data_IF_530563230413
#
_entry.id   IF_530563230413
#
_cell.length_a   1.000
_cell.length_b   1.000
_cell.length_c   1.000
_cell.angle_alpha   90.00
_cell.angle_beta   90.00
_cell.angle_gamma   90.00
#
_symmetry.space_group_name_H-M   'P 1'
#
loop_
_entity.id
_entity.type
_entity.pdbx_description
1 polymer ?
#
# COMPACT_ATOMS: atom_id res chain seq x y z
N UNK A 1 13.02 16.74 -16.49
CA UNK A 1 11.42 16.19 -16.91
C UNK A 1 11.42 15.21 -17.16
N UNK A 2 12.55 14.01 -17.55
CA UNK A 2 12.17 12.52 -17.92
C UNK A 2 11.30 11.82 -16.35
N UNK A 3 12.18 11.99 -15.45
CA UNK A 3 11.60 11.64 -14.16
C UNK A 3 10.05 11.66 -13.84
N UNK A 4 9.46 12.18 -14.26
CA UNK A 4 8.17 12.93 -14.36
C UNK A 4 6.87 12.20 -14.91
N UNK A 5 7.64 10.58 -15.73
CA UNK A 5 6.86 9.71 -16.27
C UNK A 5 5.29 10.51 -17.39
N UNK A 6 5.45 11.76 -17.31
CA UNK A 6 4.07 12.70 -17.92
C UNK A 6 4.21 12.80 -19.42
N UNK A 7 5.45 12.66 -19.60
CA UNK A 7 5.86 12.82 -21.82
C UNK A 7 6.06 11.50 -21.67
N UNK A 8 6.05 11.42 -23.07
CA UNK A 8 5.89 10.36 -24.22
C UNK A 8 7.51 10.52 -24.69
N UNK A 9 7.73 11.92 -25.06
CA UNK A 9 8.96 12.62 -25.41
C UNK A 9 9.05 14.05 -25.20
N UNK A 10 10.55 14.16 -25.12
CA UNK A 10 10.64 14.97 -24.67
C UNK A 10 12.27 15.64 -25.98
N UNK A 11 12.14 17.10 -26.17
CA UNK A 11 13.20 17.05 -27.16
C UNK A 11 13.69 18.78 -26.98
N UNK A 12 14.99 18.96 -27.33
CA UNK A 12 15.51 19.92 -26.64
C UNK A 12 15.94 20.57 -28.40
N UNK A 13 15.44 21.56 -28.46
CA UNK A 13 16.36 22.60 -29.74
C UNK A 13 16.72 23.84 -29.17
N UNK A 14 18.14 23.95 -29.33
CA UNK A 14 18.60 25.10 -28.83
C UNK A 14 19.32 26.36 -30.42
N UNK A 15 18.34 27.65 -30.00
CA UNK A 15 18.89 28.70 -31.08
C UNK A 15 19.64 29.75 -30.73
N UNK A 16 20.54 29.72 -31.44
CA UNK A 16 21.63 31.04 -30.83
C UNK A 16 20.29 32.43 -31.56
N UNK A 17 20.18 33.46 -30.08
CA UNK A 17 19.83 34.38 -30.38
C UNK A 17 21.08 35.55 -30.99
N UNK A 18 21.75 35.35 -30.34
CA UNK A 18 23.51 36.03 -30.67
C UNK A 18 24.83 35.72 -29.67
N UNK A 19 25.98 36.21 -29.39
CA UNK A 19 27.23 35.97 -28.90
C UNK A 19 27.21 35.22 -27.73
N UNK A 20 26.42 36.13 -27.15
CA UNK A 20 25.94 35.48 -25.78
C UNK A 20 24.28 35.08 -24.94
N UNK A 21 23.76 34.90 -26.20
CA UNK A 21 22.18 34.79 -25.54
C UNK A 21 21.99 33.42 -26.56
N UNK A 22 22.13 32.61 -25.82
CA UNK A 22 21.06 31.11 -26.69
C UNK A 22 19.48 30.97 -25.73
N UNK A 23 18.91 30.67 -26.63
CA UNK A 23 17.51 30.41 -26.31
C UNK A 23 17.35 28.63 -26.51
N UNK A 24 16.27 28.22 -25.43
CA UNK A 24 16.56 26.92 -25.54
C UNK A 24 15.06 26.87 -25.69
N UNK A 25 14.35 26.15 -26.54
CA UNK A 25 13.19 25.65 -26.43
C UNK A 25 13.29 24.16 -25.93
N UNK A 26 12.07 23.90 -25.04
CA UNK A 26 11.64 22.58 -25.18
C UNK A 26 10.14 21.75 -26.02
N UNK A 27 10.43 21.00 -26.05
CA UNK A 27 9.05 20.43 -27.03
C UNK A 27 9.26 19.20 -26.08
N UNK A 28 7.78 19.20 -25.76
CA UNK A 28 7.07 18.03 -24.78
C UNK A 28 6.09 17.31 -25.33
N UNK A 29 5.69 15.92 -25.96
CA UNK A 29 4.74 15.17 -26.39
C UNK A 29 4.40 14.72 -25.18
N UNK A 30 2.92 15.31 -24.80
CA UNK A 30 2.34 14.82 -23.67
C UNK A 30 1.57 13.19 -23.40
N UNK A 31 1.71 12.38 -22.39
CA UNK A 31 1.10 11.19 -22.68
C UNK A 31 -0.71 11.32 -22.26
N UNK A 32 -0.84 10.08 -23.03
CA UNK A 32 -2.45 10.34 -21.69
C UNK A 32 -2.37 9.77 -20.89
N UNK A 33 -3.28 10.56 -19.96
CA UNK A 33 -3.39 10.54 -18.57
C UNK A 33 -4.89 9.83 -18.17
N UNK A 34 -5.41 8.95 -18.73
CA UNK A 34 -6.65 8.47 -18.51
C UNK A 34 -6.59 7.10 -19.19
N UNK A 35 -6.64 6.29 -17.91
CA UNK A 35 -6.89 4.51 -18.53
C UNK A 35 -8.13 3.90 -17.58
N UNK A 36 -8.87 4.09 -18.12
CA UNK A 36 -10.47 3.01 -17.61
C UNK A 36 -9.94 1.23 -18.59
N UNK A 37 -9.62 0.68 -17.20
CA UNK A 37 -8.88 -0.50 -16.77
C UNK A 37 -10.26 -1.87 -16.67
N UNK A 38 -11.05 -2.20 -17.43
CA UNK A 38 -12.31 -3.45 -17.26
C UNK A 38 -11.06 -3.78 -16.11
N UNK A 39 -12.05 -4.95 -15.44
CA UNK A 39 -11.33 -5.48 -14.59
C UNK A 39 -12.21 -6.96 -14.30
N UNK A 40 -11.41 -7.87 -15.08
CA UNK A 40 -12.42 -9.52 -14.80
C UNK A 40 -11.51 -10.41 -14.16
N UNK A 41 -11.85 -10.40 -12.66
CA UNK A 41 -10.95 -12.03 -11.53
C UNK A 41 -11.44 -13.06 -11.95
N UNK A 42 -11.30 -13.67 -12.00
CA UNK A 42 -11.73 -15.12 -11.04
C UNK A 42 -11.14 -15.11 -9.65
N UNK A 43 -12.06 -15.38 -8.98
CA UNK A 43 -11.68 -16.03 -7.51
C UNK A 43 -10.95 -16.95 -7.40
N UNK A 44 -11.02 -17.97 -8.14
CA UNK A 44 -11.02 -19.63 -8.53
C UNK A 44 -9.02 -19.63 -8.58
N UNK A 45 -8.50 -20.66 -8.55
CA UNK A 45 -7.08 -21.09 -8.60
C UNK A 45 -6.92 -20.83 -10.27
N UNK A 46 -7.61 -21.08 -10.96
CA UNK A 46 -7.43 -21.10 -12.31
C UNK A 46 -9.11 -21.05 -13.08
N UNK A 47 -8.97 -20.75 -14.81
CA UNK A 47 -10.06 -20.93 -15.10
C UNK A 47 -10.98 -22.04 -15.30
N UNK A 48 -10.53 -23.91 -15.20
CA UNK A 48 -10.74 -25.00 -15.45
C UNK A 48 -11.20 -25.38 -14.28
N UNK A 49 -11.09 -25.29 -12.77
CA UNK A 49 -11.48 -25.21 -11.70
C UNK A 49 -12.93 -24.14 -11.60
N UNK A 50 -13.03 -23.04 -11.90
CA UNK A 50 -14.05 -22.07 -12.24
C UNK A 50 -15.35 -22.44 -12.96
N UNK A 51 -14.91 -23.17 -14.79
CA UNK A 51 -15.61 -23.65 -15.52
C UNK A 51 -16.32 -25.13 -15.39
N UNK A 52 -15.96 -25.87 -14.81
CA UNK A 52 -15.66 -27.38 -14.84
C UNK A 52 -16.22 -27.84 -13.59
N UNK A 53 -15.74 -27.50 -12.26
CA UNK A 53 -16.51 -27.35 -11.20
C UNK A 53 -17.28 -26.49 -10.82
N UNK A 54 -17.19 -25.26 -10.77
CA UNK A 54 -18.46 -24.44 -10.14
C UNK A 54 -18.82 -23.58 -11.58
N UNK A 55 -19.22 -24.39 -12.47
CA UNK A 55 -20.08 -24.24 -13.64
C UNK A 55 -20.59 -23.22 -14.07
N UNK A 56 -18.89 -22.10 -14.29
CA UNK A 56 -18.63 -20.93 -14.62
C UNK A 56 -19.48 -19.84 -13.74
N UNK A 57 -19.98 -20.09 -12.70
CA UNK A 57 -20.94 -18.80 -12.10
C UNK A 57 -20.23 -17.71 -11.45
N UNK A 58 -21.10 -17.09 -12.15
CA UNK A 58 -20.73 -15.23 -11.82
C UNK A 58 -20.57 -15.37 -10.37
N UNK A 59 -21.16 -16.04 -9.43
CA UNK A 59 -21.10 -15.16 -7.99
C UNK A 59 -19.09 -15.24 -7.49
N UNK A 60 -18.56 -16.12 -8.32
CA UNK A 60 -17.07 -16.38 -8.12
C UNK A 60 -16.29 -15.60 -8.58
N UNK A 61 -16.57 -14.43 -9.19
CA UNK A 61 -15.95 -13.70 -10.43
C UNK A 61 -15.97 -12.10 -9.66
N UNK A 62 -14.97 -11.58 -9.37
CA UNK A 62 -14.49 -10.49 -9.47
C UNK A 62 -14.50 -9.14 -10.67
N UNK A 63 -15.75 -8.47 -11.17
CA UNK A 63 -15.63 -7.71 -12.27
C UNK A 63 -15.49 -6.55 -11.48
N UNK A 64 -15.62 -5.41 -12.57
CA UNK A 64 -16.29 -3.53 -12.60
C UNK A 64 -14.64 -2.90 -13.37
N UNK A 65 -14.74 -1.79 -13.02
CA UNK A 65 -13.41 -0.54 -13.83
C UNK A 65 -12.92 -0.38 -12.54
N UNK A 66 -11.53 -0.01 -13.12
CA UNK A 66 -10.27 0.94 -12.34
C UNK A 66 -10.23 1.96 -13.57
N UNK A 67 -10.11 3.48 -12.95
CA UNK A 67 -10.60 4.36 -13.73
C UNK A 67 -8.99 5.33 -12.66
N UNK A 68 -7.76 5.21 -13.78
CA UNK A 68 -6.95 6.17 -13.17
C UNK A 68 -6.42 7.16 -14.09
N UNK A 69 -6.38 8.48 -13.20
CA UNK A 69 -5.81 9.62 -14.14
C UNK A 69 -4.64 10.11 -13.68
N UNK A 70 -3.18 9.99 -13.89
CA UNK A 70 -2.15 10.15 -14.08
C UNK A 70 -1.23 11.91 -13.49
N UNK A 71 -2.66 12.58 -13.80
CA UNK A 71 -1.88 14.04 -13.80
C UNK A 71 -3.12 14.97 -13.81
N UNK A 72 -4.24 15.07 -13.14
CA UNK A 72 -5.39 15.31 -12.96
C UNK A 72 -5.25 16.97 -13.10
N UNK A 73 -4.51 17.99 -12.08
CA UNK A 73 -3.85 18.58 -12.38
C UNK A 73 -2.79 19.66 -13.19
N UNK A 74 -2.11 18.84 -13.81
CA UNK A 74 -0.60 18.96 -14.34
C UNK A 74 0.35 19.25 -13.55
N UNK A 75 0.17 18.45 -12.17
CA UNK A 75 1.08 18.55 -11.62
C UNK A 75 1.76 17.17 -10.72
N UNK A 76 1.71 15.88 -11.56
CA UNK A 76 1.80 14.78 -11.51
C UNK A 76 0.53 14.28 -10.36
N UNK A 77 -0.36 14.78 -10.15
CA UNK A 77 -1.30 14.43 -8.96
C UNK A 77 -2.48 13.44 -9.88
N UNK A 78 -2.13 12.26 -8.91
CA UNK A 78 -2.99 10.73 -9.16
C UNK A 78 -4.00 10.90 -8.47
N UNK A 79 -4.99 10.49 -9.46
CA UNK A 79 -6.65 10.26 -8.61
C UNK A 79 -6.81 8.52 -9.64
N UNK A 80 -7.42 7.80 -8.19
CA UNK A 80 -7.81 6.86 -8.62
C UNK A 80 -9.29 6.45 -8.18
N UNK A 81 -9.94 5.87 -8.96
CA UNK A 81 -11.28 5.27 -8.73
C UNK A 81 -11.68 4.16 -8.59
N UNK A 82 -12.10 3.12 -7.84
CA UNK A 82 -12.10 1.60 -8.24
C UNK A 82 -13.53 1.31 -7.58
N UNK A 83 -14.21 0.83 -8.83
CA UNK A 83 -15.50 0.29 -8.84
C UNK A 83 -15.44 -1.52 -8.74
N UNK A 84 -15.20 -2.29 -7.87
CA UNK A 84 -15.41 -3.62 -8.36
C UNK A 84 -16.78 -4.08 -7.70
N UNK A 85 -17.03 -5.48 -8.11
CA UNK A 85 -18.17 -5.83 -7.39
C UNK A 85 -18.45 -7.25 -7.90
N UNK A 86 -18.75 -8.33 -7.34
CA UNK A 86 -19.05 -9.64 -7.63
C UNK A 86 -18.92 -10.61 -6.16
N UNK A 87 -17.77 -11.39 -6.50
CA UNK A 87 -17.56 -12.29 -4.85
C UNK A 87 -17.33 -11.32 -3.59
N UNK A 88 -16.20 -10.08 -4.20
CA UNK A 88 -16.19 -8.96 -3.56
C UNK A 88 -16.44 -7.91 -3.97
N UNK A 89 -16.84 -6.37 -2.82
CA UNK A 89 -17.00 -5.69 -3.12
C UNK A 89 -15.74 -4.71 -2.77
N UNK A 90 -15.61 -3.71 -3.74
CA UNK A 90 -14.75 -2.78 -3.37
C UNK A 90 -14.60 -1.19 -3.95
N UNK A 91 -15.33 -0.51 -3.45
CA UNK A 91 -15.12 0.85 -3.89
C UNK A 91 -14.37 1.81 -2.97
N UNK A 92 -13.11 2.20 -3.94
CA UNK A 92 -12.41 3.31 -3.22
C UNK A 92 -11.70 4.29 -4.16
N UNK A 93 -11.73 4.99 -3.59
CA UNK A 93 -11.00 6.58 -4.39
C UNK A 93 -9.94 7.09 -3.34
N UNK A 94 -8.69 7.34 -4.16
CA UNK A 94 -7.51 8.03 -3.59
C UNK A 94 -7.24 9.18 -4.33
N UNK A 95 -6.81 9.87 -4.22
CA UNK A 95 -6.06 11.43 -4.77
C UNK A 95 -4.97 11.87 -4.09
N UNK A 96 -3.54 11.52 -4.60
CA UNK A 96 -2.62 11.79 -3.99
C UNK A 96 -1.86 12.97 -4.87
N UNK A 97 -2.03 14.21 -4.28
CA UNK A 97 -0.93 15.21 -4.62
C UNK A 97 0.58 15.56 -4.05
N UNK A 98 1.31 14.98 -4.62
CA UNK A 98 2.87 15.43 -3.89
C UNK A 98 3.51 16.67 -3.77
N UNK A 99 2.91 17.81 -5.27
CA UNK A 99 3.31 18.55 -5.18
C UNK A 99 2.38 20.12 -5.13
N UNK A 100 1.70 20.47 -3.47
CA UNK A 100 0.43 21.27 -3.33
C UNK A 100 1.26 22.53 -3.44
N UNK A 101 2.19 22.73 -3.13
CA UNK A 101 2.70 24.21 -3.57
C UNK A 101 3.94 24.52 -4.34
N UNK A 102 4.34 25.54 -4.44
CA UNK A 102 5.24 26.66 -5.52
C UNK A 102 6.51 26.06 -5.63
N UNK A 103 6.28 25.74 -4.35
CA UNK A 103 8.40 25.35 -3.94
C UNK A 103 8.32 24.02 -3.81
N UNK A 104 7.24 22.93 -4.08
CA UNK A 104 7.25 21.52 -4.74
C UNK A 104 8.05 20.70 -3.42
N UNK A 105 7.56 20.86 -2.14
CA UNK A 105 8.12 20.22 -1.50
C UNK A 105 6.90 19.55 -0.08
N UNK A 106 6.12 20.27 -0.22
CA UNK A 106 4.44 19.63 0.33
C UNK A 106 3.55 19.21 -0.61
N UNK A 107 3.13 18.25 -0.19
CA UNK A 107 2.36 17.14 -0.88
C UNK A 107 1.31 16.72 0.35
N UNK A 108 -0.12 16.23 -0.24
CA UNK A 108 -1.04 15.81 0.39
C UNK A 108 -2.23 14.32 -0.25
N UNK A 109 -2.14 13.82 0.62
CA UNK A 109 -3.34 12.43 -0.07
C UNK A 109 -4.16 12.22 0.58
N UNK A 110 -5.39 12.19 0.15
CA UNK A 110 -6.95 11.55 0.42
C UNK A 110 -7.22 10.54 -0.29
N UNK A 111 -7.92 9.40 0.72
CA UNK A 111 -8.43 8.48 -0.01
C UNK A 111 -9.84 7.85 1.02
N UNK A 112 -10.66 7.04 0.29
CA UNK A 112 -11.52 6.31 1.84
C UNK A 112 -11.98 5.46 0.24
N UNK A 113 -12.87 4.36 0.89
CA UNK A 113 -13.25 2.90 0.30
C UNK A 113 -14.52 2.47 1.43
N UNK A 114 -14.60 1.46 0.98
CA UNK A 114 -15.89 0.75 1.29
C UNK A 114 -15.26 -0.60 0.43
N UNK A 115 -15.53 -1.58 1.56
CA UNK A 115 -14.75 -2.91 1.25
C UNK A 115 -15.66 -3.99 1.82
N UNK A 116 -16.71 -5.17 1.25
CA UNK A 116 -16.93 -6.28 1.62
C UNK A 116 -16.32 -7.54 1.55
N UNK A 117 -16.23 -8.50 1.72
CA UNK A 117 -15.52 -9.77 1.69
C UNK A 117 -16.23 -11.15 2.68
N UNK A 118 -16.69 -11.74 1.46
CA UNK A 118 -17.61 -13.13 1.59
C UNK A 118 -16.06 -14.07 2.50
N UNK A 119 -14.91 -13.64 2.34
CA UNK A 119 -14.44 -14.96 2.78
C UNK A 119 -12.67 -13.86 4.00
N UNK A 120 -12.71 -14.42 4.94
CA UNK A 120 -11.60 -13.81 5.89
C UNK A 120 -10.31 -14.82 6.85
N UNK A 121 -9.29 -14.43 6.34
CA UNK A 121 -8.65 -15.19 7.56
C UNK A 121 -9.18 -14.98 9.08
N UNK A 122 -9.23 -15.84 9.86
CA UNK A 122 -9.91 -15.38 11.32
C UNK A 122 -8.73 -16.42 12.32
N UNK A 123 -8.07 -17.30 11.96
CA UNK A 123 -6.51 -17.76 12.71
C UNK A 123 -5.78 -18.32 11.98
N UNK A 124 -4.70 -18.31 12.34
CA UNK A 124 -2.94 -18.92 11.96
C UNK A 124 -3.09 -20.19 12.91
N UNK A 125 -3.39 -22.01 12.01
CA UNK A 125 -3.17 -22.64 12.86
C UNK A 125 -1.32 -23.40 13.23
N UNK A 126 -1.40 -24.12 14.35
CA UNK A 126 -0.11 -24.62 14.55
C UNK A 126 0.76 -25.26 13.27
N UNK A 127 0.88 -25.47 12.73
CA UNK A 127 1.61 -25.36 11.08
C UNK A 127 1.99 -23.73 10.44
N UNK A 128 1.11 -23.00 10.71
CA UNK A 128 1.79 -21.79 10.21
C UNK A 128 0.66 -21.57 9.37
N UNK A 129 -0.05 -21.95 8.56
CA UNK A 129 -1.43 -21.78 7.80
C UNK A 129 -2.42 -20.64 8.47
N UNK A 130 -3.17 -19.86 7.13
CA UNK A 130 -3.96 -19.31 7.73
C UNK A 130 -5.29 -20.14 7.29
N UNK A 131 -6.21 -20.04 8.20
CA UNK A 131 -7.43 -20.82 8.31
C UNK A 131 -8.38 -19.20 7.89
N UNK A 132 -9.03 -20.13 6.75
CA UNK A 132 -10.13 -18.82 6.02
C UNK A 132 -11.61 -19.45 6.71
N UNK A 133 -12.37 -18.60 7.14
CA UNK A 133 -13.71 -18.83 6.96
C UNK A 133 -14.91 -17.51 5.90
N UNK A 134 -15.63 -18.77 5.40
CA UNK A 134 -17.02 -18.38 4.52
C UNK A 134 -18.06 -18.47 5.17
N UNK A 135 -19.14 -17.58 4.90
CA UNK A 135 -20.29 -17.98 5.14
C UNK A 135 -21.37 -17.68 4.24
N UNK A 136 -22.84 -17.42 4.68
CA UNK A 136 -23.99 -17.40 3.59
C UNK A 136 -23.87 -15.47 3.20
N UNK A 137 -23.72 -14.68 2.39
CA UNK A 137 -23.08 -13.71 2.23
C UNK A 137 -21.86 -12.71 2.51
N UNK A 138 -22.30 -11.74 3.10
CA UNK A 138 -20.14 -10.95 3.77
C UNK A 138 -20.05 -11.47 4.64
N UNK A 139 -19.14 -11.61 4.94
CA UNK A 139 -18.83 -11.90 6.88
C UNK A 139 -17.82 -10.69 7.03
N UNK A 140 -17.09 -9.87 6.10
CA UNK A 140 -16.74 -8.94 7.18
C UNK A 140 -17.08 -7.26 5.50
N UNK A 141 -17.12 -5.98 6.46
CA UNK A 141 -17.47 -4.83 6.18
C UNK A 141 -16.25 -3.90 6.45
N UNK A 142 -16.02 -3.41 5.45
CA UNK A 142 -14.72 -2.67 6.23
C UNK A 142 -15.25 -1.24 5.20
N UNK A 143 -15.23 -0.19 6.13
CA UNK A 143 -14.95 1.53 5.55
C UNK A 143 -14.10 2.54 5.88
N UNK A 144 -13.23 3.11 5.18
CA UNK A 144 -12.31 4.07 5.54
C UNK A 144 -12.31 5.07 4.99
N UNK A 145 -11.42 6.21 5.85
CA UNK A 145 -11.04 7.52 4.98
C UNK A 145 -10.05 7.82 5.53
N UNK A 146 -8.94 8.74 4.74
CA UNK A 146 -7.84 9.04 5.55
C UNK A 146 -7.33 10.11 4.85
N UNK A 147 -6.17 10.97 5.58
CA UNK A 147 -5.75 12.18 4.91
C UNK A 147 -4.48 11.97 5.49
N UNK A 148 -3.12 12.23 4.57
CA UNK A 148 -2.19 12.16 4.72
C UNK A 148 -0.92 13.60 3.99
N UNK A 149 -0.12 13.85 4.67
CA UNK A 149 0.32 15.35 4.46
C UNK A 149 2.59 14.60 4.37
N UNK A 150 2.94 15.23 3.36
CA UNK A 150 4.07 14.74 2.93
C UNK A 150 4.82 16.06 2.77
N UNK A 151 6.21 15.92 3.35
CA UNK A 151 7.21 17.37 3.45
C UNK A 151 8.27 16.69 2.71
N UNK A 152 8.32 17.31 1.91
CA UNK A 152 10.01 17.00 0.96
C UNK A 152 11.06 18.16 1.35
N UNK A 153 11.77 18.01 2.24
CA UNK A 153 12.97 19.21 2.01
C UNK A 153 13.88 18.94 1.39
N UNK A 154 14.50 19.16 0.21
CA UNK A 154 15.71 18.63 0.32
C UNK A 154 15.72 17.25 -1.07
N UNK A 155 16.79 16.83 -1.56
CA UNK A 155 16.80 15.41 -2.45
C UNK A 155 16.47 14.16 -1.79
N UNK A 156 17.09 13.95 -0.73
CA UNK A 156 17.18 12.61 -0.07
C UNK A 156 16.40 12.20 1.00
N UNK A 157 15.70 13.39 1.74
CA UNK A 157 14.72 12.95 2.88
C UNK A 157 13.39 13.27 2.71
N UNK A 158 12.37 13.03 3.27
CA UNK A 158 11.34 12.39 2.86
C UNK A 158 10.13 11.76 4.59
N UNK A 159 9.40 13.22 4.73
CA UNK A 159 8.73 13.19 5.64
C UNK A 159 6.70 13.15 5.28
N UNK A 160 6.24 11.84 5.79
CA UNK A 160 5.00 11.88 5.36
C UNK A 160 4.29 11.53 6.90
N UNK A 161 3.09 12.41 7.26
CA UNK A 161 2.42 12.44 8.41
C UNK A 161 1.01 11.48 7.93
N UNK A 162 0.21 10.64 8.39
CA UNK A 162 -0.88 10.52 8.18
C UNK A 162 -2.10 10.32 9.05
N UNK A 163 -3.37 10.06 8.76
CA UNK A 163 -4.59 9.83 9.67
C UNK A 163 -5.22 9.21 8.88
N UNK A 164 -5.83 8.26 9.40
CA UNK A 164 -6.76 7.28 9.18
C UNK A 164 -8.02 6.38 10.06
N UNK A 165 -9.50 7.02 9.69
CA UNK A 165 -10.31 5.94 10.72
C UNK A 165 -10.92 4.80 9.57
N UNK A 166 -10.90 3.94 10.16
CA UNK A 166 -11.81 2.87 9.25
C UNK A 166 -13.05 2.19 10.78
N UNK A 167 -14.02 1.67 10.24
CA UNK A 167 -14.68 0.66 10.76
C UNK A 167 -14.44 -0.72 10.18
N UNK A 168 -14.26 -1.26 10.55
CA UNK A 168 -14.86 -2.74 10.50
C UNK A 168 -15.69 -3.67 11.44
N UNK A 169 -16.71 -4.31 10.56
CA UNK A 169 -17.75 -5.32 11.26
C UNK A 169 -17.00 -6.62 10.60
N UNK A 170 -17.41 -7.26 11.78
CA UNK A 170 -17.40 -8.83 11.00
C UNK A 170 -18.38 -9.85 11.75
N UNK A 171 -18.75 -11.01 11.13
CA UNK A 171 -19.79 -11.83 11.44
C UNK A 171 -19.99 -12.25 13.12
N UNK A 172 -20.52 -12.41 14.02
CA UNK A 172 -20.40 -13.01 15.02
C UNK A 172 -19.87 -14.47 15.46
N UNK A 173 -20.36 -15.15 14.27
CA UNK A 173 -19.08 -16.48 13.87
C UNK A 173 -18.25 -16.42 13.73
N UNK A 174 -17.40 -15.08 13.54
CA UNK A 174 -15.99 -14.96 13.92
C UNK A 174 -15.51 -14.80 14.77
N UNK A 175 -15.83 -14.33 16.17
CA UNK A 175 -15.61 -13.95 17.18
C UNK A 175 -15.85 -15.28 18.07
N UNK A 176 -16.99 -15.80 17.54
CA UNK A 176 -16.89 -17.82 18.35
C UNK A 176 -15.52 -18.26 18.00
N UNK A 177 -15.63 -18.51 16.66
CA UNK A 177 -14.10 -19.33 16.31
C UNK A 177 -12.82 -18.64 16.83
N UNK A 178 -12.72 -17.58 16.68
CA UNK A 178 -11.54 -17.13 17.71
C UNK A 178 -12.07 -15.23 18.44
N UNK A 179 -12.38 -15.50 19.52
CA UNK A 179 -12.50 -14.39 20.64
C UNK A 179 -11.45 -13.27 21.10
N UNK A 180 -10.48 -14.07 20.23
CA UNK A 180 -9.58 -13.38 20.14
C UNK A 180 -9.11 -12.30 18.82
N UNK A 181 -9.85 -12.22 17.81
CA UNK A 181 -9.86 -11.72 16.68
C UNK A 181 -9.84 -9.51 16.36
N UNK A 182 -10.44 -9.26 18.02
CA UNK A 182 -10.41 -8.22 18.19
C UNK A 182 -9.85 -8.08 19.46
N UNK A 183 -10.52 -8.79 20.04
CA UNK A 183 -9.78 -9.03 21.35
C UNK A 183 -10.91 -8.14 22.36
N UNK A 184 -11.84 -8.20 22.24
CA UNK A 184 -13.11 -7.47 22.20
C UNK A 184 -14.35 -8.41 22.23
N UNK A 185 -15.48 -8.32 22.62
CA UNK A 185 -16.63 -9.10 22.51
C UNK A 185 -17.61 -8.45 20.85
N UNK A 186 -17.25 -7.27 20.90
CA UNK A 186 -17.72 -6.81 19.78
C UNK A 186 -17.23 -6.75 18.33
N UNK A 187 -18.43 -7.25 17.48
CA UNK A 187 -18.17 -7.66 16.17
C UNK A 187 -17.95 -6.30 15.41
N UNK A 188 -17.89 -4.98 16.11
CA UNK A 188 -17.48 -3.98 15.27
C UNK A 188 -16.78 -3.15 15.93
N UNK A 189 -15.72 -2.35 15.42
CA UNK A 189 -14.17 -1.72 15.66
C UNK A 189 -14.22 -0.59 14.84
N UNK A 190 -14.34 0.60 15.57
CA UNK A 190 -14.30 2.16 14.99
C UNK A 190 -12.32 2.19 15.55
N UNK A 191 -11.82 2.29 14.20
CA UNK A 191 -9.98 2.00 14.75
C UNK A 191 -9.55 4.02 13.92
N UNK A 192 -9.38 4.25 15.13
CA UNK A 192 -8.03 5.75 14.58
C UNK A 192 -7.05 5.28 14.44
N UNK A 193 -5.99 5.45 13.34
CA UNK A 193 -4.74 5.28 12.85
C UNK A 193 -3.62 6.61 13.13
N UNK A 194 -2.85 6.66 13.59
CA UNK A 194 -1.68 7.59 13.47
C UNK A 194 -0.53 7.39 12.62
N UNK A 195 -0.07 7.31 11.81
CA UNK A 195 1.41 7.15 11.13
C UNK A 195 2.12 8.49 11.29
N UNK A 196 3.41 7.89 10.84
CA UNK A 196 4.70 8.97 10.55
C UNK A 196 5.73 8.34 10.35
N UNK A 197 6.26 8.85 8.73
CA UNK A 197 7.00 7.69 8.12
C UNK A 197 8.40 8.90 7.62
N UNK A 198 9.18 8.39 8.24
CA UNK A 198 10.67 9.21 7.61
C UNK A 198 11.31 8.75 6.68
N UNK A 199 11.71 9.06 5.36
CA UNK A 199 12.52 8.07 4.68
C UNK A 199 13.52 9.12 4.15
N UNK A 200 14.76 7.92 4.02
CA UNK A 200 16.14 8.61 3.86
C UNK A 200 16.37 7.93 2.07
N UNK A 201 16.63 8.17 1.08
CA UNK A 201 17.77 7.77 -0.07
C UNK A 201 18.48 8.50 -0.44
N UNK A 202 19.80 8.15 -0.26
CA UNK A 202 21.27 8.67 -1.19
C UNK A 202 21.71 7.45 -1.75
N UNK A 203 21.22 7.09 -2.72
CA UNK A 203 21.43 5.94 -3.81
C UNK A 203 21.07 6.83 -5.52
N UNK A 204 22.74 5.80 -5.95
CA UNK A 204 22.46 6.19 -8.04
C UNK A 204 21.24 6.29 -8.45
N UNK A 205 20.31 5.37 -8.44
CA UNK A 205 19.21 5.22 -9.20
C UNK A 205 18.32 4.81 -7.78
N UNK A 206 17.20 5.33 -7.70
CA UNK A 206 16.07 4.48 -7.02
C UNK A 206 15.57 3.40 -7.57
N UNK A 207 15.00 3.03 -8.36
CA UNK A 207 14.76 1.92 -9.21
C UNK A 207 15.34 0.64 -9.11
N UNK A 208 16.89 0.71 -9.07
CA UNK A 208 17.68 -0.15 -8.92
C UNK A 208 19.01 0.15 -8.35
N UNK A 209 18.58 0.21 -7.29
CA UNK A 209 20.14 0.90 -6.28
C UNK A 209 21.67 0.13 -6.44
N UNK A 210 22.42 0.25 -7.30
CA UNK A 210 23.79 0.03 -6.88
C UNK A 210 24.60 0.42 -6.17
N UNK A 211 24.85 1.45 -5.66
CA UNK A 211 25.98 2.12 -4.54
C UNK A 211 25.11 3.03 -3.61
N UNK A 212 25.02 3.45 -2.69
CA UNK A 212 24.54 4.21 -1.86
C UNK A 212 23.71 3.77 -0.53
N UNK A 213 22.86 4.74 0.12
CA UNK A 213 22.15 3.50 1.19
C UNK A 213 20.73 4.52 1.18
N UNK A 214 19.70 3.44 2.06
CA UNK A 214 18.53 4.27 1.69
C UNK A 214 18.52 3.21 3.72
N UNK A 215 17.33 4.28 4.54
CA UNK A 215 16.94 4.04 5.73
C UNK A 215 15.63 4.59 5.81
N UNK A 216 14.86 3.87 6.78
CA UNK A 216 13.41 4.74 6.81
C UNK A 216 13.26 4.05 8.18
N UNK A 217 12.31 5.36 9.29
CA UNK A 217 11.49 4.79 10.42
C UNK A 217 10.08 5.29 10.19
N UNK A 218 9.54 4.52 10.92
CA UNK A 218 7.96 4.24 10.90
C UNK A 218 7.74 4.21 12.10
N UNK A 219 6.73 5.04 12.45
CA UNK A 219 6.16 4.67 13.84
C UNK A 219 4.69 5.43 13.79
N UNK A 220 3.57 3.92 13.73
CA UNK A 220 2.80 3.88 13.91
C UNK A 220 1.34 3.74 15.23
N UNK A 221 0.50 4.54 15.30
CA UNK A 221 -0.15 4.39 16.96
C UNK A 221 -1.47 4.00 16.29
N UNK A 222 -2.02 2.79 16.47
CA UNK A 222 -3.50 2.35 15.96
C UNK A 222 -4.65 2.63 17.15
N UNK A 223 -5.67 2.78 17.40
CA UNK A 223 -6.83 3.03 18.38
C UNK A 223 -6.19 4.77 19.53
N UNK A 224 -7.17 4.79 20.03
CA UNK A 224 -6.94 6.18 21.42
C UNK A 224 -6.46 6.33 22.37
N UNK A 225 -6.55 4.89 22.68
CA UNK A 225 -6.31 3.93 24.26
C UNK A 225 -4.85 3.38 24.46
N UNK A 226 -4.36 3.78 25.26
CA UNK A 226 -2.87 2.60 25.49
C UNK A 226 -2.94 0.83 25.41
N UNK A 227 -3.78 0.56 26.15
CA UNK A 227 -3.68 -0.56 26.04
C UNK A 227 -5.43 -1.36 25.79
N UNK A 228 -5.75 -2.98 25.72
CA UNK A 228 -7.29 -3.11 25.23
C UNK A 228 -7.78 -3.09 23.68
N UNK A 229 -8.09 -4.28 23.58
CA UNK A 229 -8.91 -4.13 22.06
C UNK A 229 -7.84 -3.46 20.86
N UNK A 230 -8.15 -3.03 20.07
CA UNK A 230 -7.39 -2.86 19.11
C UNK A 230 -6.14 -1.73 19.07
N UNK A 231 -5.56 -1.50 20.05
CA UNK A 231 -4.97 -0.58 20.56
C UNK A 231 -3.74 -1.28 20.25
N UNK A 232 -2.40 -0.52 19.25
CA UNK A 232 -1.13 -0.83 18.97
C UNK A 232 0.04 0.38 19.15
N UNK A 233 0.25 0.02 18.86
CA UNK A 233 1.76 1.39 18.89
C UNK A 233 2.78 0.41 18.52
N UNK A 234 3.17 0.69 16.75
CA UNK A 234 4.54 -0.17 16.03
C UNK A 234 5.52 0.93 15.94
N UNK A 235 6.94 0.36 15.77
CA UNK A 235 7.69 1.24 15.36
C UNK A 235 8.46 0.34 14.73
N UNK A 236 9.03 0.43 13.55
CA UNK A 236 9.80 -0.15 12.55
C UNK A 236 10.59 0.76 11.61
N UNK A 237 11.90 0.10 11.79
CA UNK A 237 13.18 0.93 10.94
C UNK A 237 13.57 -0.50 10.24
N UNK A 238 14.40 0.33 9.02
CA UNK A 238 15.31 -0.40 8.42
C UNK A 238 16.47 0.07 7.63
N UNK A 239 17.29 -0.14 7.51
CA UNK A 239 18.17 0.25 6.56
C UNK A 239 18.99 -0.65 5.72
N UNK A 240 19.21 -0.15 4.39
CA UNK A 240 20.31 -1.05 3.46
C UNK A 240 21.76 -0.07 2.69
N UNK A 241 22.79 -0.92 2.98
CA UNK A 241 23.79 -0.44 2.34
C UNK A 241 24.08 -0.87 1.36
N UNK A 242 24.33 -0.05 0.06
CA UNK A 242 25.02 -0.83 -1.13
C UNK A 242 26.52 -0.49 -1.66
N UNK A 243 27.22 -1.66 -2.09
CA UNK A 243 28.33 -1.58 -2.35
C UNK A 243 28.57 -1.67 -3.89
N UNK A 244 29.25 -1.24 -4.61
CA UNK A 244 29.92 -1.59 -5.66
C UNK A 244 31.54 -1.96 -5.31
N UNK A 245 31.44 -3.43 -5.47
CA UNK A 245 32.68 -3.81 -5.39
C UNK A 245 33.82 -4.03 -6.52
N UNK A 246 33.59 -2.88 -7.81
CA UNK A 246 34.09 -2.81 -8.95
C UNK A 246 33.89 -4.10 -10.15
N UNK A 247 34.31 -4.36 -11.09
CA UNK A 247 34.21 -5.10 -12.33
C UNK A 247 32.36 -5.48 -12.65
N UNK A 248 31.49 -4.89 -11.95
CA UNK A 248 29.93 -5.11 -12.37
C UNK A 248 29.43 -6.20 -11.05
N UNK A 249 30.41 -6.23 -10.22
CA UNK A 249 29.85 -6.74 -9.17
C UNK A 249 29.37 -6.11 -8.07
N UNK A 250 28.30 -6.14 -7.30
CA UNK A 250 27.31 -5.43 -6.40
C UNK A 250 27.11 -6.71 -5.23
N UNK A 251 27.21 -5.71 -3.83
CA UNK A 251 26.50 -6.55 -2.88
C UNK A 251 25.65 -5.27 -2.03
N UNK A 252 24.57 -5.95 -1.37
CA UNK A 252 23.48 -5.36 -0.37
C UNK A 252 23.48 -5.71 0.68
N UNK A 253 23.38 -4.86 2.09
CA UNK A 253 23.04 -5.37 3.14
C UNK A 253 21.85 -4.46 3.44
N UNK A 254 20.96 -5.46 4.17
CA UNK A 254 19.45 -5.07 4.26
C UNK A 254 19.35 -5.17 5.76
N UNK A 255 19.20 -4.42 6.52
CA UNK A 255 18.66 -4.57 8.05
C UNK A 255 17.30 -3.92 8.14
N UNK A 256 16.20 -4.56 8.55
CA UNK A 256 14.78 -4.26 9.05
C UNK A 256 14.55 -4.68 10.74
N UNK A 257 14.33 -4.09 11.43
CA UNK A 257 13.47 -4.54 13.06
C UNK A 257 12.16 -3.61 13.15
N UNK A 258 11.43 -4.72 13.32
CA UNK A 258 9.85 -3.66 13.75
C UNK A 258 9.49 -4.31 15.24
N UNK A 259 8.89 -4.26 15.97
CA UNK A 259 8.11 -4.13 17.39
C UNK A 259 6.86 -3.28 16.97
N UNK A 260 6.43 -4.21 18.16
CA UNK A 260 4.73 -3.53 18.17
C UNK A 260 4.38 -4.14 20.00
N UNK A 261 3.24 -2.77 20.26
CA UNK A 261 3.33 -2.70 21.90
C UNK A 261 1.83 -2.38 22.30
N UNK A 262 1.20 -3.26 23.05
CA UNK A 262 1.68 -4.14 23.74
C UNK A 262 1.70 -5.22 23.32
N UNK A 263 2.37 -6.20 23.68
CA UNK A 263 2.73 -7.52 23.36
C UNK A 263 1.50 -8.51 22.99
N UNK A 264 0.68 -8.39 23.85
CA UNK A 264 -0.84 -9.60 23.52
C UNK A 264 -1.30 -7.95 23.07
N UNK A 265 -1.59 -8.48 21.21
CA UNK A 265 -2.64 -8.05 20.47
C UNK A 265 -3.53 -8.76 19.98
N UNK A 266 -4.69 -8.28 19.33
CA UNK A 266 -5.72 -9.05 18.45
C UNK A 266 -5.25 -9.42 17.28
N UNK A 267 -5.57 -10.71 16.40
CA UNK A 267 -5.06 -10.94 16.00
C UNK A 267 -5.20 -10.61 14.50
N UNK A 268 -6.65 -9.55 14.50
CA UNK A 268 -6.02 -8.75 13.15
C UNK A 268 -4.98 -7.87 12.86
N UNK A 269 -4.30 -7.43 14.06
CA UNK A 269 -2.49 -6.98 15.07
C UNK A 269 -1.74 -7.54 14.35
N UNK A 270 -2.09 -9.35 14.61
CA UNK A 270 -0.55 -10.04 14.69
C UNK A 270 0.14 -10.01 13.48
N UNK A 271 -0.25 -10.11 12.15
CA UNK A 271 0.37 -10.14 11.04
C UNK A 271 2.04 -10.06 11.41
N UNK A 272 2.63 -10.74 11.12
CA UNK A 272 4.23 -10.94 11.65
C UNK A 272 5.10 -11.10 10.06
N UNK A 273 5.99 -11.79 9.91
CA UNK A 273 6.19 -12.57 8.33
C UNK A 273 5.32 -13.38 7.54
N UNK A 274 5.85 -13.67 6.24
CA UNK A 274 4.93 -14.12 5.19
C UNK A 274 3.81 -13.54 4.82
N UNK A 275 3.40 -12.20 5.01
CA UNK A 275 2.05 -11.33 5.16
C UNK A 275 2.95 -10.19 4.02
N UNK A 276 2.15 -10.12 2.97
CA UNK A 276 2.32 -8.69 1.83
C UNK A 276 3.76 -8.67 1.78
N UNK A 277 4.43 -7.85 2.15
CA UNK A 277 6.05 -7.62 1.18
C UNK A 277 6.77 -8.28 2.45
N UNK A 278 6.33 -8.87 3.69
CA UNK A 278 7.04 -9.36 4.52
C UNK A 278 7.16 -11.21 4.24
N UNK A 279 6.97 -11.54 2.50
CA UNK A 279 7.16 -12.91 2.77
C UNK A 279 8.16 -13.49 2.45
N UNK A 280 8.05 -14.66 2.69
CA UNK A 280 10.01 -15.46 2.58
C UNK A 280 9.87 -16.43 0.90
N UNK A 281 10.67 -15.72 0.20
CA UNK A 281 10.73 -16.66 -0.52
C UNK A 281 10.93 -17.84 -0.42
N UNK A 282 9.84 -19.29 -0.93
CA UNK A 282 10.33 -20.45 -1.10
C UNK A 282 9.16 -20.90 0.39
N UNK A 283 8.53 -20.07 1.02
CA UNK A 283 7.62 -20.47 2.11
C UNK A 283 6.39 -19.86 1.93
N UNK A 284 5.83 -19.58 0.76
CA UNK A 284 4.75 -18.89 0.59
C UNK A 284 3.33 -19.17 0.91
N UNK A 285 3.55 -20.56 1.78
CA UNK A 285 2.09 -21.33 2.09
C UNK A 285 2.26 -21.00 4.07
N UNK A 286 3.51 -20.23 3.97
CA UNK A 286 3.73 -20.19 5.57
C UNK A 286 3.62 -18.92 6.17
N UNK A 287 3.00 -18.52 7.62
CA UNK A 287 2.89 -17.67 8.14
C UNK A 287 3.12 -17.48 9.80
N UNK A 288 3.94 -16.32 9.77
CA UNK A 288 4.18 -16.34 11.26
C UNK A 288 3.76 -15.25 11.97
N UNK A 289 3.27 -15.29 12.88
CA UNK A 289 1.93 -13.92 13.71
C UNK A 289 3.20 -13.50 14.31
N UNK A 290 3.11 -12.61 15.01
CA UNK A 290 4.05 -11.82 15.58
C UNK A 290 4.25 -10.50 15.90
N UNK A 291 4.67 -9.87 17.07
CA UNK A 291 4.55 -8.58 17.47
C UNK A 291 6.16 -7.67 17.71
N UNK A 292 7.23 -8.55 17.16
CA UNK A 292 8.84 -8.50 17.02
C UNK A 292 9.11 -9.32 15.78
N UNK A 293 10.28 -8.82 15.07
CA UNK A 293 10.93 -9.11 13.46
C UNK A 293 12.07 -8.57 13.49
#
# INVERSE_FOLDING_TARGET
MYNTTLFNEVTFTLTAIDSFHVQVHVHVTERWYLYPVPQFQLVDRNFNEWYKTYKASFDRVNYGLKFVHYNLSGRRDQLRIYLINGYTRNISFSYNNPYSNRSLTNGFIVSGGYSQNREIAYKTDSSNRILLHKETGFTRKYIYAGAGFSIRKGLFLRQNFSIGYSYNEVKDTILKLNPRYFNSLSTTQHIIDLSYLLQYANVNNISYPLTGRTAFLSVQKRGLGFTGGINMFTVEAGYNRYFGMGKGWFSSVYLNGKIRLPFEQPYINQRGLGYGENYLRGLEYYVIDGVAT
#
